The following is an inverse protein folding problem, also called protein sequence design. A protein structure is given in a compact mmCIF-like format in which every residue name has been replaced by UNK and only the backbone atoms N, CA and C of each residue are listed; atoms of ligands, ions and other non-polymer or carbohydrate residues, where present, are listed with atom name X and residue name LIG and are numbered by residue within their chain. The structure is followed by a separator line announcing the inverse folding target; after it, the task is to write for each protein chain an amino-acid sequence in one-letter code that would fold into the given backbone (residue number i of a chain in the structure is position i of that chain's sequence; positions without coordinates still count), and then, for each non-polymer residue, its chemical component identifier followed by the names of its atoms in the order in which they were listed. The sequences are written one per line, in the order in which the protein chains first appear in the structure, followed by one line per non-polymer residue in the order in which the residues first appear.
data_IF_081321722984
#
_entry.id   IF_081321722984
#
_cell.length_a   1.000
_cell.length_b   1.000
_cell.length_c   1.000
_cell.angle_alpha   90.00
_cell.angle_beta   90.00
_cell.angle_gamma   90.00
#
_symmetry.space_group_name_H-M   'P 1'
#
loop_
_entity.id
_entity.type
_entity.pdbx_description
1 polymer ?
#
# COMPACT_ATOMS: atom_id res chain seq x y z
N UNK A 1 5.26 8.67 -13.26
CA UNK A 1 6.78 9.48 -12.53
C UNK A 1 7.30 8.55 -12.48
N UNK A 2 8.56 7.59 -13.01
CA UNK A 2 9.61 6.68 -12.78
C UNK A 2 10.23 7.32 -11.32
N UNK A 3 10.81 6.47 -9.84
CA UNK A 3 11.38 6.82 -9.07
C UNK A 3 11.79 5.51 -9.06
N UNK A 4 12.99 5.33 -8.98
CA UNK A 4 13.76 4.57 -8.64
C UNK A 4 13.94 4.31 -7.29
N UNK A 5 13.64 3.64 -6.53
CA UNK A 5 13.35 3.43 -5.32
C UNK A 5 14.75 2.44 -4.84
N UNK A 6 15.43 3.26 -3.93
CA UNK A 6 16.69 2.65 -3.10
C UNK A 6 16.22 1.78 -1.55
N UNK A 7 16.57 0.93 -1.56
CA UNK A 7 15.97 0.17 -0.27
C UNK A 7 17.64 0.12 0.24
N UNK A 8 17.13 0.50 1.88
CA UNK A 8 18.37 0.27 2.73
C UNK A 8 18.07 -0.77 3.98
N UNK A 9 19.13 -1.16 3.83
CA UNK A 9 19.13 -2.21 5.23
C UNK A 9 19.22 -1.98 6.39
N UNK A 10 18.75 -1.97 7.34
CA UNK A 10 19.63 -1.56 8.56
C UNK A 10 19.76 -2.78 9.75
N UNK A 11 20.37 -3.01 10.62
CA UNK A 11 20.12 -4.30 11.48
C UNK A 11 20.92 -3.19 13.03
N UNK A 12 20.25 -3.41 14.07
CA UNK A 12 20.51 -2.76 15.27
C UNK A 12 20.77 -1.13 14.84
N UNK A 13 19.93 -0.51 14.36
CA UNK A 13 20.06 0.84 14.23
C UNK A 13 20.73 1.23 13.35
N UNK A 14 22.25 0.95 12.90
CA UNK A 14 23.46 0.22 12.13
C UNK A 14 23.19 0.43 10.21
N UNK A 15 23.64 1.09 9.73
CA UNK A 15 23.32 0.90 7.92
C UNK A 15 23.96 0.01 7.74
N UNK A 16 23.51 -1.31 6.54
CA UNK A 16 24.43 -2.38 6.36
C UNK A 16 24.79 -1.91 4.66
N UNK A 17 23.55 -1.93 4.21
CA UNK A 17 23.82 -1.55 2.85
C UNK A 17 22.30 -0.78 2.02
N UNK A 18 22.68 -0.47 0.55
CA UNK A 18 21.52 -0.15 -0.42
C UNK A 18 21.83 -1.09 -1.38
N UNK A 19 20.16 -1.55 -1.60
CA UNK A 19 20.32 -1.53 -3.07
C UNK A 19 19.09 -1.31 -4.02
N UNK A 20 19.33 -0.96 -4.84
CA UNK A 20 18.55 -0.20 -6.30
C UNK A 20 17.46 -1.21 -6.87
N UNK A 21 16.71 -0.77 -5.78
CA UNK A 21 15.08 -1.74 -6.36
C UNK A 21 14.80 -1.34 -7.79
N UNK A 22 14.68 -2.67 -8.23
CA UNK A 22 14.37 -3.19 -10.05
C UNK A 22 13.20 -3.18 -10.16
N UNK A 23 12.33 -2.81 -9.18
CA UNK A 23 11.06 -2.78 -9.01
C UNK A 23 10.33 -1.46 -9.23
N UNK A 24 8.81 -1.68 -9.57
CA UNK A 24 8.23 -0.42 -10.24
C UNK A 24 6.89 -0.46 -9.40
N UNK A 25 7.11 0.10 -8.42
CA UNK A 25 5.40 0.65 -8.19
C UNK A 25 5.04 1.69 -8.77
N UNK A 26 3.03 1.43 -9.10
CA UNK A 26 2.13 1.54 -9.34
C UNK A 26 1.11 2.13 -8.69
N UNK A 27 0.92 3.03 -8.16
CA UNK A 27 -0.04 3.18 -7.02
C UNK A 27 -1.47 3.20 -7.65
N UNK A 28 -2.45 2.46 -7.20
CA UNK A 28 -4.00 2.47 -7.59
C UNK A 28 -4.58 3.84 -8.11
N UNK A 29 -5.10 3.95 -9.10
CA UNK A 29 -6.47 5.12 -9.01
C UNK A 29 -7.21 4.99 -7.59
N UNK A 30 -8.15 6.11 -7.21
CA UNK A 30 -8.64 6.31 -6.83
C UNK A 30 -10.20 4.67 -6.56
N UNK A 31 -10.23 3.98 -6.07
CA UNK A 31 -11.48 3.27 -6.26
C UNK A 31 -11.37 2.04 -7.18
N UNK A 32 -9.91 2.46 -7.45
CA UNK A 32 -9.66 1.09 -9.00
C UNK A 32 -9.13 -0.13 -8.05
N UNK A 33 -8.76 -0.45 -6.71
CA UNK A 33 -8.50 -1.61 -6.00
C UNK A 33 -9.80 -2.27 -6.02
N UNK A 34 -11.19 -1.39 -5.29
CA UNK A 34 -12.52 -1.64 -4.99
C UNK A 34 -13.24 -2.48 -6.45
N UNK A 35 -12.95 -2.04 -7.56
CA UNK A 35 -13.35 -2.61 -8.81
C UNK A 35 -12.43 -3.99 -8.81
N UNK A 36 -11.47 -4.04 -9.03
CA UNK A 36 -10.34 -5.12 -8.38
C UNK A 36 -11.28 -6.23 -7.83
N UNK A 37 -10.98 -5.97 -6.46
CA UNK A 37 -11.68 -7.21 -5.52
C UNK A 37 -13.56 -7.58 -6.22
N UNK A 38 -13.97 -6.53 -6.24
CA UNK A 38 -15.18 -6.91 -7.08
C UNK A 38 -14.92 -8.18 -7.83
N UNK A 39 -13.95 -7.95 -9.06
CA UNK A 39 -13.84 -8.55 -9.93
C UNK A 39 -13.56 -10.63 -9.89
N UNK A 40 -12.81 -10.10 -8.72
CA UNK A 40 -12.38 -11.34 -8.05
C UNK A 40 -13.37 -12.29 -7.38
N UNK A 41 -14.62 -11.62 -7.24
CA UNK A 41 -15.66 -12.36 -6.15
C UNK A 41 -15.49 -12.26 -5.18
N UNK A 42 -14.37 -11.08 -4.47
CA UNK A 42 -14.26 -11.15 -3.04
C UNK A 42 -15.13 -9.83 -2.55
N UNK A 43 -15.56 -9.43 -1.92
CA UNK A 43 -16.01 -8.74 -0.47
C UNK A 43 -15.20 -8.00 -0.13
N UNK A 44 -15.00 -6.77 0.14
CA UNK A 44 -14.72 -5.69 1.20
C UNK A 44 -15.25 -5.60 2.59
N UNK A 45 -14.98 -5.83 3.28
CA UNK A 45 -15.36 -6.15 5.14
C UNK A 45 -15.19 -4.60 5.46
N UNK A 46 -14.06 -3.84 5.23
CA UNK A 46 -13.34 -3.00 5.79
C UNK A 46 -12.33 -2.35 4.82
N UNK A 47 -12.49 -0.96 4.91
CA UNK A 47 -11.02 0.06 4.50
C UNK A 47 -10.90 0.90 5.26
N UNK A 48 -10.20 1.00 5.67
CA UNK A 48 -9.39 2.01 6.85
C UNK A 48 -7.80 2.79 6.37
N UNK A 49 -7.19 3.96 6.78
CA UNK A 49 -6.47 4.84 6.85
C UNK A 49 -5.17 4.65 8.30
N UNK A 50 -4.03 4.93 7.96
CA UNK A 50 -3.11 4.57 8.88
C UNK A 50 -2.73 3.97 9.77
N UNK A 51 -3.20 2.75 9.87
CA UNK A 51 -3.64 1.62 11.22
C UNK A 51 -4.21 1.69 12.00
N UNK A 52 -5.39 3.21 11.54
CA UNK A 52 -6.42 3.00 12.26
C UNK A 52 -8.45 2.88 12.01
N UNK A 53 -8.30 1.51 12.62
CA UNK A 53 -9.53 1.09 11.63
C UNK A 53 -10.69 2.18 11.90
N UNK A 54 -10.65 3.23 12.66
CA UNK A 54 -11.68 4.18 12.81
C UNK A 54 -11.33 5.37 11.84
N UNK A 55 -10.79 5.56 11.52
CA UNK A 55 -9.88 6.27 10.14
C UNK A 55 -10.26 6.13 9.15
N UNK A 56 -11.10 7.30 8.32
CA UNK A 56 -11.54 6.64 6.37
C UNK A 56 -11.58 8.21 5.75
N UNK A 57 -10.35 9.17 6.29
CA UNK A 57 -9.77 9.73 5.15
C UNK A 57 -8.51 9.45 4.28
N UNK A 58 -9.86 8.94 2.77
CA UNK A 58 -8.89 7.92 1.89
C UNK A 58 -8.30 9.37 0.98
N UNK A 59 -8.29 10.92 1.18
CA UNK A 59 -7.82 11.29 0.40
C UNK A 59 -6.48 12.30 0.98
N UNK A 60 -6.37 12.29 1.94
CA UNK A 60 -5.28 12.66 2.60
C UNK A 60 -4.08 11.42 3.67
N UNK A 61 -4.57 10.37 3.12
CA UNK A 61 -3.66 8.72 3.72
C UNK A 61 -2.71 8.53 3.23
N UNK A 62 -1.27 8.70 3.52
CA UNK A 62 -0.62 8.29 3.11
C UNK A 62 -0.56 6.06 2.60
N UNK A 63 -1.84 5.66 3.62
CA UNK A 63 -1.80 3.94 2.84
C UNK A 63 -2.87 4.02 3.66
N UNK A 64 -3.76 3.13 2.76
CA UNK A 64 -5.09 2.37 2.63
C UNK A 64 -5.09 0.82 3.22
N UNK A 65 -5.90 0.62 3.94
CA UNK A 65 -6.03 -0.78 4.08
C UNK A 65 -6.76 -1.57 4.13
N UNK A 66 -7.01 -2.86 3.03
CA UNK A 66 -8.18 -3.31 2.75
C UNK A 66 -8.66 -4.48 3.98
N UNK A 67 -9.87 -4.70 4.16
CA UNK A 67 -10.18 -6.62 4.72
C UNK A 67 -11.08 -6.90 3.71
N UNK A 68 -10.90 -8.04 3.39
CA UNK A 68 -11.45 -8.98 2.05
C UNK A 68 -12.05 -10.32 2.80
N UNK A 69 -12.95 -10.75 2.54
CA UNK A 69 -13.64 -12.03 2.57
C UNK A 69 -14.20 -12.50 1.24
N UNK A 70 -14.30 -13.43 0.91
CA UNK A 70 -15.08 -14.63 -0.03
C UNK A 70 -16.29 -14.60 0.35
#
# INVERSE_FOLDING_TARGET
MYLPGVYELYINSEYIRSEHEDFYLRLYKPNELDEIVEKCGLKIVNKYTNFNKSDFDFQGAEEIFYELHK
#
